data_IF_977869044368
#
_entry.id   IF_977869044368
#
_cell.length_a   1.000
_cell.length_b   1.000
_cell.length_c   1.000
_cell.angle_alpha   90.00
_cell.angle_beta   90.00
_cell.angle_gamma   90.00
#
_symmetry.space_group_name_H-M   'P 1'
#
loop_
_entity.id
_entity.type
_entity.pdbx_description
1 polymer ?
#
# COMPACT_ATOMS: atom_id res chain seq x y z
N UNK A 1 -10.71 -11.11 -5.44
CA UNK A 1 -10.03 -10.33 -6.59
C UNK A 1 -8.43 -10.41 -6.44
N UNK A 2 -8.24 -10.63 -7.51
CA UNK A 2 -6.66 -11.03 -7.71
C UNK A 2 -5.63 -9.68 -7.61
N UNK A 3 -4.53 -9.25 -7.40
CA UNK A 3 -4.02 -8.33 -7.49
C UNK A 3 -3.79 -7.59 -8.98
N UNK A 4 -4.08 -8.06 -9.72
CA UNK A 4 -4.38 -7.86 -11.41
C UNK A 4 -5.63 -7.15 -11.53
N UNK A 5 -6.82 -7.43 -10.80
CA UNK A 5 -7.88 -7.21 -10.82
C UNK A 5 -8.07 -5.58 -10.01
N UNK A 6 -7.66 -5.84 -8.60
CA UNK A 6 -7.26 -4.47 -7.96
C UNK A 6 -6.59 -3.61 -8.68
N UNK A 7 -5.10 -3.76 -9.05
CA UNK A 7 -4.68 -2.68 -10.00
C UNK A 7 -5.64 -2.19 -11.08
N UNK A 8 -6.34 -3.00 -12.17
CA UNK A 8 -7.43 -2.19 -12.87
C UNK A 8 -8.30 -1.22 -12.10
N UNK A 9 -8.75 -2.03 -11.28
CA UNK A 9 -10.29 -1.30 -10.28
C UNK A 9 -9.53 0.29 -9.80
N UNK A 10 -8.32 0.06 -9.38
CA UNK A 10 -7.59 1.34 -8.21
C UNK A 10 -7.10 2.47 -9.45
N UNK A 11 -6.81 1.89 -10.84
CA UNK A 11 -5.37 2.66 -11.82
C UNK A 11 -4.15 2.43 -11.09
N UNK A 12 -3.91 1.74 -10.04
CA UNK A 12 -2.78 1.15 -9.21
C UNK A 12 -1.37 0.51 -10.38
N UNK A 13 -0.57 0.16 -10.36
CA UNK A 13 0.35 -0.31 -10.99
C UNK A 13 0.02 -1.96 -10.13
N UNK A 14 0.43 -3.07 -10.82
CA UNK A 14 0.32 -4.81 -9.64
C UNK A 14 1.36 -4.22 -8.87
N UNK A 15 2.64 -4.12 -9.20
CA UNK A 15 3.80 -3.80 -8.09
C UNK A 15 3.33 -3.04 -6.73
N UNK A 16 3.01 -2.15 -7.29
CA UNK A 16 2.49 -0.89 -6.00
C UNK A 16 1.46 -2.12 -5.30
N UNK A 17 0.29 -2.84 -5.57
CA UNK A 17 -0.66 -3.48 -5.17
C UNK A 17 -0.03 -4.52 -4.23
N UNK A 18 1.12 -5.14 -4.55
CA UNK A 18 2.21 -5.97 -4.08
C UNK A 18 2.71 -5.41 -3.04
N UNK A 19 3.26 -4.49 -3.25
CA UNK A 19 4.22 -3.49 -2.25
C UNK A 19 3.26 -3.18 -1.19
N UNK A 20 2.02 -2.65 -0.96
CA UNK A 20 1.13 -2.34 -0.19
C UNK A 20 0.90 -3.57 0.53
N UNK A 21 0.46 -4.97 -0.25
CA UNK A 21 -0.19 -5.82 0.66
C UNK A 21 1.09 -6.23 1.44
N UNK A 22 2.35 -6.03 1.23
CA UNK A 22 3.76 -6.77 1.65
C UNK A 22 4.35 -5.80 2.93
N UNK A 23 3.93 -4.35 2.78
CA UNK A 23 3.77 -3.19 3.63
C UNK A 23 5.22 -2.67 3.48
N UNK A 24 6.32 -3.00 2.31
CA UNK A 24 7.05 -3.07 1.61
C UNK A 24 6.78 -1.52 0.51
N UNK A 25 8.04 -0.69 1.02
CA UNK A 25 8.40 0.67 0.27
C UNK A 25 9.59 0.10 -1.12
N UNK A 26 9.80 1.28 -2.25
CA UNK A 26 10.79 1.26 -2.75
C UNK A 26 11.90 2.18 -2.60
N UNK A 27 11.88 2.61 -1.12
CA UNK A 27 13.02 3.34 -0.64
C UNK A 27 14.59 3.09 -1.21
N UNK A 28 15.21 3.62 -1.87
CA UNK A 28 16.82 3.29 -2.14
C UNK A 28 17.77 3.82 -0.90
N UNK A 29 18.85 3.40 -0.58
CA UNK A 29 19.77 3.80 0.47
C UNK A 29 20.67 4.69 -0.24
N UNK A 30 22.00 5.24 -0.12
CA UNK A 30 22.59 5.82 -0.53
C UNK A 30 23.76 4.88 -1.14
N UNK A 31 23.77 3.84 -1.14
CA UNK A 31 23.95 2.77 -2.32
C UNK A 31 23.82 2.52 -3.60
N UNK A 32 22.14 2.97 -3.61
CA UNK A 32 21.04 2.74 -4.46
C UNK A 32 20.43 1.61 -4.18
N UNK A 33 20.32 0.56 -3.04
CA UNK A 33 20.24 -0.32 -2.80
C UNK A 33 18.85 -0.37 -1.91
N UNK A 34 17.55 -1.28 -1.89
CA UNK A 34 16.52 -1.07 -1.45
C UNK A 34 16.95 -1.29 0.13
N UNK A 35 16.27 -0.03 0.50
CA UNK A 35 16.13 0.10 2.25
C UNK A 35 14.81 -0.70 2.62
N UNK A 36 14.93 -1.13 3.55
CA UNK A 36 14.09 -2.00 4.24
C UNK A 36 13.27 -0.31 5.07
N UNK A 37 11.66 -0.74 4.77
CA UNK A 37 11.35 -0.16 5.72
C UNK A 37 9.44 0.05 5.27
N UNK A 38 8.69 -0.13 6.22
CA UNK A 38 7.10 0.27 5.76
C UNK A 38 6.65 1.07 4.53
N UNK A 39 5.83 0.65 3.61
CA UNK A 39 5.01 0.99 2.94
C UNK A 39 4.70 2.31 3.21
N UNK A 40 4.66 3.23 2.55
CA UNK A 40 3.71 4.66 3.21
C UNK A 40 2.64 4.93 1.88
N UNK A 41 1.52 4.40 1.62
CA UNK A 41 0.67 4.95 0.93
C UNK A 41 -0.17 6.08 1.12
N UNK A 42 -0.47 6.94 0.33
CA UNK A 42 -1.36 8.05 -0.06
C UNK A 42 -2.18 8.07 0.97
N UNK A 43 -2.74 9.01 1.01
CA UNK A 43 -4.78 8.92 1.27
C UNK A 43 -5.14 8.17 0.24
N UNK A 44 -4.85 9.50 -0.81
CA UNK A 44 -5.58 8.88 -2.08
C UNK A 44 -5.45 7.55 -2.66
N UNK A 45 -4.72 6.58 -2.24
CA UNK A 45 -4.45 4.99 -2.28
C UNK A 45 -4.77 4.37 -1.90
N UNK A 46 -5.42 4.46 -0.01
CA UNK A 46 -5.90 4.35 0.57
C UNK A 46 -7.48 4.03 0.41
N UNK A 47 -8.56 5.50 -0.35
CA UNK A 47 -9.38 5.87 -0.68
C UNK A 47 -10.02 4.64 -1.68
N UNK A 48 -8.97 4.69 -3.12
CA UNK A 48 -9.18 3.70 -4.06
C UNK A 48 -9.41 2.76 -3.92
N UNK A 49 -8.43 1.76 -2.44
CA UNK A 49 -8.32 0.68 -2.56
C UNK A 49 -9.50 0.39 -1.32
N UNK A 50 -10.22 1.02 -0.87
CA UNK A 50 -11.42 0.77 -0.30
C UNK A 50 -12.75 1.04 -0.72
N UNK A 51 -13.12 1.96 -1.88
CA UNK A 51 -13.49 1.96 -2.88
C UNK A 51 -13.87 0.49 -3.91
N UNK A 52 -12.47 0.42 -4.14
CA UNK A 52 -12.38 -1.28 -5.31
C UNK A 52 -12.85 -2.34 -4.29
N UNK A 53 -12.34 -2.59 -2.85
CA UNK A 53 -12.71 -3.54 -2.33
C UNK A 53 -14.15 -3.70 -1.54
N UNK A 54 -14.81 -2.50 -1.74
CA UNK A 54 -16.06 -2.74 -0.73
C UNK A 54 -15.94 -2.85 0.30
N UNK A 55 -15.36 -1.52 1.09
CA UNK A 55 -14.66 -1.40 2.84
C UNK A 55 -14.83 0.06 3.02
N UNK A 56 -14.83 -0.15 4.20
CA UNK A 56 -14.60 1.14 4.17
C UNK A 56 -13.15 2.03 4.57
N UNK A 57 -12.39 3.10 4.40
CA UNK A 57 -10.94 3.50 4.76
C UNK A 57 -10.82 3.47 5.96
N UNK A 58 -11.34 3.37 7.04
CA UNK A 58 -10.74 2.82 8.35
C UNK A 58 -10.51 1.51 8.53
N UNK A 59 -10.78 1.02 7.87
CA UNK A 59 -10.73 -0.91 7.64
C UNK A 59 -9.36 -0.93 7.25
N UNK A 60 -8.71 -0.13 6.27
CA UNK A 60 -7.42 -0.29 5.88
C UNK A 60 -5.94 0.40 6.82
N UNK A 61 -6.55 0.83 7.84
CA UNK A 61 -5.56 1.91 8.65
C UNK A 61 -5.47 1.13 9.52
N UNK A 62 -4.44 0.73 10.43
CA UNK A 62 -4.05 0.21 11.75
C UNK A 62 -3.51 1.49 12.67
N UNK A 63 -4.08 1.20 13.70
CA UNK A 63 -3.34 2.45 14.53
C UNK A 63 -2.43 1.46 15.07
N UNK A 64 -1.04 1.75 15.02
CA UNK A 64 0.18 1.30 15.40
C UNK A 64 0.18 1.89 17.52
N UNK A 65 -0.57 0.69 17.85
CA UNK A 65 -0.46 1.06 19.39
C UNK A 65 0.83 1.01 20.55
N UNK A 66 1.37 0.14 19.28
CA UNK A 66 2.96 0.85 20.30
C UNK A 66 3.66 2.33 20.01
N UNK A 67 3.73 2.72 21.18
CA UNK A 67 4.57 3.69 20.94
C UNK A 67 5.80 4.03 20.77
N UNK A 68 6.90 4.38 20.19
CA UNK A 68 8.31 4.46 20.27
C UNK A 68 8.28 5.60 21.01
#
# INVERSE_FOLDING_TARGET
>A
MTQEQLARATGLSRNQVQNIELSRNNARDESGKLSPGVGNPRFDTIWALAEALGVEAADLVRRDTVAT
#
